data_IF_955962067006
#
_entry.id   IF_955962067006
#
_cell.length_a   1.000
_cell.length_b   1.000
_cell.length_c   1.000
_cell.angle_alpha   90.00
_cell.angle_beta   90.00
_cell.angle_gamma   90.00
#
_symmetry.space_group_name_H-M   'P 1'
#
loop_
_entity.id
_entity.type
_entity.pdbx_description
1 polymer ?
#
# COMPACT_ATOMS: atom_id res chain seq x y z
N UNK A 1 -1.06 -15.12 -12.86
CA UNK A 1 -0.36 -13.43 -12.76
C UNK A 1 0.82 -14.26 -12.71
N UNK A 2 1.34 -14.53 -11.38
CA UNK A 2 2.64 -15.20 -11.52
C UNK A 2 3.11 -15.98 -11.77
N UNK A 3 2.92 -16.67 -13.11
CA UNK A 3 3.24 -17.95 -14.11
C UNK A 3 3.73 -16.61 -14.98
N UNK A 4 3.16 -15.49 -15.57
CA UNK A 4 3.47 -13.96 -16.33
C UNK A 4 4.57 -13.40 -15.71
N UNK A 5 4.83 -13.74 -14.74
CA UNK A 5 6.39 -12.88 -13.70
C UNK A 5 5.78 -11.90 -13.20
N UNK A 6 4.52 -11.40 -12.74
CA UNK A 6 4.15 -10.42 -12.25
C UNK A 6 3.94 -10.69 -10.37
N UNK A 7 3.55 -9.60 -9.64
CA UNK A 7 3.39 -9.43 -8.03
C UNK A 7 1.75 -9.30 -8.13
N UNK A 8 1.72 -9.38 -6.84
CA UNK A 8 0.42 -9.25 -6.22
C UNK A 8 0.14 -8.30 -5.20
N UNK A 9 -0.45 -7.54 -5.04
CA UNK A 9 -0.27 -6.50 -3.85
C UNK A 9 -1.65 -6.12 -3.57
N UNK A 10 -1.80 -6.53 -2.38
CA UNK A 10 -2.87 -6.13 -1.58
C UNK A 10 -3.24 -5.00 -1.01
N UNK A 11 -3.82 -4.00 -1.78
CA UNK A 11 -4.04 -2.26 -1.71
C UNK A 11 -4.83 -2.14 -0.19
N UNK A 12 -5.01 -1.70 0.79
CA UNK A 12 -5.69 -0.83 1.91
C UNK A 12 -6.38 -1.67 2.41
N UNK A 13 -6.34 -2.90 2.99
CA UNK A 13 -6.60 -4.12 3.16
C UNK A 13 -7.45 -4.08 4.13
N UNK A 14 -7.13 -3.23 4.93
CA UNK A 14 -8.24 -3.10 6.36
C UNK A 14 -9.12 -1.60 6.27
N UNK A 15 -9.30 -1.07 4.91
CA UNK A 15 -10.09 -0.16 5.09
C UNK A 15 -11.44 -0.34 5.12
N UNK A 16 -12.40 0.20 5.62
CA UNK A 16 -13.91 0.03 5.66
C UNK A 16 -14.30 1.42 5.60
N UNK A 17 -15.43 1.14 4.93
CA UNK A 17 -16.42 2.54 4.14
C UNK A 17 -17.71 2.18 3.69
N UNK A 18 -18.53 3.06 3.70
CA UNK A 18 -20.17 2.00 3.19
C UNK A 18 -20.45 1.93 1.93
N UNK A 19 -19.42 2.04 1.02
CA UNK A 19 -19.46 1.54 -0.22
C UNK A 19 -18.32 0.43 -0.20
N UNK A 20 -18.23 -0.25 0.42
CA UNK A 20 -17.67 -1.24 0.42
C UNK A 20 -18.53 -2.41 0.90
N UNK A 21 -18.11 -3.71 0.22
CA UNK A 21 -19.02 -4.90 1.01
C UNK A 21 -17.68 -5.25 2.49
N UNK A 22 -18.63 -4.86 3.68
CA UNK A 22 -18.15 -5.13 4.75
C UNK A 22 -17.33 -6.36 5.41
N UNK A 23 -16.57 -7.04 4.07
CA UNK A 23 -16.26 -8.14 4.32
C UNK A 23 -14.56 -8.26 4.17
N UNK A 24 -13.41 -8.30 4.47
CA UNK A 24 -11.93 -8.14 4.40
C UNK A 24 -11.79 -9.60 4.58
N UNK A 25 -11.19 -9.69 3.56
CA UNK A 25 -10.64 -11.09 2.43
C UNK A 25 -9.26 -11.08 2.73
N UNK A 26 -8.17 -11.51 3.64
CA UNK A 26 -7.14 -11.76 3.67
C UNK A 26 -6.84 -13.01 2.93
N UNK A 27 -5.87 -12.94 2.10
CA UNK A 27 -5.42 -14.34 0.73
C UNK A 27 -3.86 -14.27 1.14
N UNK A 28 -3.28 -14.82 1.92
CA UNK A 28 -1.94 -14.82 2.51
C UNK A 28 -0.80 -15.47 1.40
N UNK A 29 -1.63 -17.14 0.86
CA UNK A 29 -1.34 -17.41 -0.06
C UNK A 29 -0.84 -17.51 -1.28
N UNK A 30 -1.25 -15.80 -1.87
CA UNK A 30 -1.79 -15.42 -3.00
C UNK A 30 -0.59 -14.13 -3.20
N UNK A 31 -0.87 -13.26 -2.16
CA UNK A 31 0.05 -12.47 -2.32
C UNK A 31 1.44 -11.98 -2.10
N UNK A 32 2.02 -11.57 -2.64
CA UNK A 32 3.54 -10.90 -2.72
C UNK A 32 3.69 -9.58 -1.70
N UNK A 33 3.08 -8.92 -1.71
CA UNK A 33 3.35 -7.58 -0.77
C UNK A 33 2.04 -7.07 -0.28
N UNK A 34 2.10 -6.12 0.78
CA UNK A 34 0.88 -5.13 0.91
C UNK A 34 1.19 -4.24 1.25
N UNK A 35 0.53 -3.17 0.65
CA UNK A 35 0.09 -1.21 0.60
C UNK A 35 -0.39 -1.37 2.22
N UNK A 36 0.92 -1.06 3.19
CA UNK A 36 0.74 -0.83 4.38
C UNK A 36 0.55 0.28 5.19
N UNK A 37 0.75 1.66 4.07
CA UNK A 37 0.65 2.66 3.82
C UNK A 37 -0.21 3.38 3.08
N UNK A 38 -1.29 3.89 3.32
CA UNK A 38 -2.21 4.41 2.11
C UNK A 38 -2.71 6.06 2.53
N UNK A 39 -2.36 7.41 2.20
CA UNK A 39 -3.16 8.30 2.93
C UNK A 39 -4.41 8.44 2.37
N UNK A 40 -5.13 7.87 1.36
CA UNK A 40 -6.31 8.02 1.25
C UNK A 40 -7.61 7.04 2.39
N UNK A 41 -6.53 6.50 3.30
CA UNK A 41 -7.12 5.89 4.11
C UNK A 41 -8.13 6.65 5.16
N UNK A 42 -9.55 6.88 5.69
CA UNK A 42 -9.81 7.41 6.94
C UNK A 42 -9.84 7.61 8.17
N UNK A 43 -8.92 6.77 8.07
CA UNK A 43 -7.81 6.32 9.55
C UNK A 43 -7.03 5.95 9.55
N UNK A 44 -6.01 6.08 10.66
CA UNK A 44 -4.95 5.58 10.92
C UNK A 44 -4.63 4.45 11.07
N UNK A 45 -5.76 3.97 11.64
CA UNK A 45 -5.87 2.30 12.61
C UNK A 45 -5.62 1.51 11.29
N UNK A 46 -6.33 1.55 10.24
CA UNK A 46 -6.38 1.03 8.87
C UNK A 46 -5.03 0.51 8.02
N UNK A 47 -3.77 1.57 8.44
CA UNK A 47 -2.75 1.61 8.05
C UNK A 47 -1.76 0.49 9.02
N UNK A 48 -2.07 1.02 10.36
CA UNK A 48 -1.79 -0.36 11.46
C UNK A 48 -1.65 -1.55 11.28
N UNK A 49 -3.09 -1.77 11.03
CA UNK A 49 -3.75 -3.34 10.44
C UNK A 49 -2.28 -3.62 9.94
N UNK A 50 -2.82 -3.11 8.55
CA UNK A 50 -2.09 -3.42 7.42
C UNK A 50 -0.18 -3.63 7.54
N UNK A 51 0.18 -2.97 8.39
CA UNK A 51 1.72 -3.04 8.53
C UNK A 51 1.70 -4.09 9.72
N UNK A 52 0.84 -4.69 10.78
CA UNK A 52 0.45 -5.75 11.15
C UNK A 52 0.96 -6.80 9.97
N UNK A 53 -0.11 -6.78 9.78
CA UNK A 53 -0.53 -7.91 8.78
C UNK A 53 0.78 -8.00 7.80
N UNK A 54 1.55 -7.36 7.51
CA UNK A 54 2.61 -7.28 6.66
C UNK A 54 3.45 -8.20 7.45
N UNK A 55 4.24 -7.88 8.82
CA UNK A 55 5.01 -8.05 9.71
C UNK A 55 4.57 -9.74 10.40
N UNK A 56 3.67 -10.05 10.10
CA UNK A 56 3.04 -11.12 10.87
C UNK A 56 2.97 -12.09 9.71
N UNK A 57 2.92 -12.00 8.54
CA UNK A 57 3.23 -13.04 7.31
C UNK A 57 4.36 -13.10 6.44
N UNK A 58 4.78 -11.97 6.72
CA UNK A 58 6.52 -11.28 6.09
C UNK A 58 6.34 -11.42 4.79
N UNK A 59 5.14 -10.54 4.50
CA UNK A 59 4.96 -9.93 3.38
C UNK A 59 5.57 -8.73 2.80
N UNK A 60 6.34 -8.34 1.75
CA UNK A 60 6.93 -7.16 1.30
C UNK A 60 5.94 -6.14 1.35
N UNK A 61 6.61 -4.95 2.20
CA UNK A 61 5.82 -3.73 1.76
C UNK A 61 5.90 -2.62 1.13
N UNK A 62 4.62 -1.72 0.53
CA UNK A 62 4.84 -0.81 -0.58
C UNK A 62 3.50 -0.17 0.30
N UNK A 63 3.68 1.51 0.09
CA UNK A 63 2.83 2.55 -0.30
C UNK A 63 2.27 3.60 -0.95
N UNK A 64 1.51 3.94 -0.96
CA UNK A 64 0.80 4.57 -2.03
C UNK A 64 -0.27 5.86 -1.75
N UNK A 65 -0.71 6.79 -2.63
CA UNK A 65 -1.50 7.82 -2.09
C UNK A 65 -3.42 7.51 -2.23
N UNK A 66 -3.30 6.73 -2.87
CA UNK A 66 -4.73 6.59 -3.63
C UNK A 66 -5.07 7.62 -4.56
N UNK A 67 -4.60 8.80 -4.88
CA UNK A 67 -4.92 9.89 -5.37
C UNK A 67 -5.85 9.59 -6.73
N UNK A 68 -7.17 9.96 -6.85
CA UNK A 68 -7.98 10.14 -8.06
C UNK A 68 -7.89 11.52 -8.37
N UNK A 69 -6.85 12.56 -8.24
CA UNK A 69 -7.45 13.65 -8.44
C UNK A 69 -6.22 14.25 -9.51
N UNK A 70 -6.15 15.06 -9.70
CA UNK A 70 -4.40 16.03 -11.00
C UNK A 70 -3.73 17.02 -9.81
N UNK A 71 -4.19 16.85 -8.23
CA UNK A 71 -2.80 16.78 -7.56
C UNK A 71 -3.07 16.46 -6.12
N UNK A 72 -2.65 16.69 -5.04
CA UNK A 72 -2.49 15.72 -3.87
C UNK A 72 -1.54 16.68 -2.78
N UNK A 73 -2.78 16.92 -1.65
CA UNK A 73 -1.64 17.98 -0.89
C UNK A 73 -0.71 17.50 -0.46
N UNK A 74 0.57 18.49 -0.23
CA UNK A 74 1.87 18.19 0.16
C UNK A 74 1.92 16.81 1.46
N UNK A 75 1.04 17.47 2.59
CA UNK A 75 1.09 16.87 4.11
C UNK A 75 0.17 15.35 3.81
N UNK A 76 -0.13 15.24 2.33
CA UNK A 76 -0.56 13.79 2.09
C UNK A 76 0.33 12.88 1.29
N UNK A 77 1.04 13.29 0.77
CA UNK A 77 2.43 12.69 -0.25
C UNK A 77 2.78 11.45 0.93
N UNK A 78 2.15 10.07 0.26
CA UNK A 78 3.19 8.56 0.76
C UNK A 78 3.61 8.29 -0.76
N UNK A 79 4.18 7.09 -0.55
CA UNK A 79 4.24 6.12 -1.62
C UNK A 79 5.87 5.51 -1.17
N UNK A 80 6.68 5.43 -2.32
CA UNK A 80 8.09 4.78 -1.95
C UNK A 80 9.22 5.51 -2.31
N UNK A 81 10.20 4.94 -1.64
CA UNK A 81 11.47 5.40 -1.99
C UNK A 81 12.35 4.32 -2.53
N UNK A 82 13.42 4.80 -3.11
CA UNK A 82 14.16 3.23 -3.06
C UNK A 82 15.66 3.97 -3.87
N UNK A 83 16.62 3.24 -3.73
CA UNK A 83 18.61 3.46 -4.00
C UNK A 83 18.34 3.55 -4.97
N UNK A 84 18.31 2.84 -5.85
CA UNK A 84 18.43 2.20 -7.42
C UNK A 84 17.00 3.53 -8.29
N UNK A 85 17.10 3.73 -9.23
CA UNK A 85 15.92 4.19 -9.97
C UNK A 85 14.77 2.95 -10.82
N UNK A 86 13.62 3.33 -10.46
CA UNK A 86 12.46 2.41 -11.21
C UNK A 86 11.87 3.10 -12.41
N UNK A 87 12.51 2.52 -13.80
CA UNK A 87 12.70 2.75 -15.24
C UNK A 87 11.56 2.13 -15.71
N UNK A 88 11.21 1.23 -15.04
CA UNK A 88 10.13 0.00 -15.73
C UNK A 88 9.43 -0.85 -14.90
N UNK A 89 8.46 -1.37 -14.89
CA UNK A 89 7.73 -2.48 -14.15
C UNK A 89 8.67 -3.93 -13.77
N UNK A 90 9.12 -4.28 -14.14
CA UNK A 90 10.24 -5.14 -14.12
C UNK A 90 10.84 -4.92 -12.71
N UNK A 91 11.71 -3.18 -12.56
CA UNK A 91 12.74 -2.98 -11.82
C UNK A 91 11.51 -2.78 -10.46
N UNK A 92 10.31 -2.26 -10.38
CA UNK A 92 9.47 -2.13 -9.31
C UNK A 92 9.01 -3.85 -8.55
N UNK A 93 8.93 -4.63 -9.69
CA UNK A 93 8.51 -6.03 -9.26
C UNK A 93 10.14 -6.16 -8.43
N UNK A 94 11.32 -6.62 -9.16
CA UNK A 94 11.80 -6.59 -8.39
C UNK A 94 12.89 -6.17 -7.17
N UNK A 95 12.38 -4.38 -6.99
CA UNK A 95 12.80 -3.71 -5.73
C UNK A 95 11.50 -4.22 -4.58
N UNK A 96 10.36 -4.70 -4.56
CA UNK A 96 9.35 -5.26 -3.79
C UNK A 96 9.67 -6.41 -3.80
N UNK A 97 10.32 -7.25 -4.84
CA UNK A 97 10.28 -9.26 -4.35
C UNK A 97 11.90 -8.64 -3.15
N UNK A 98 13.01 -7.55 -3.51
CA UNK A 98 14.37 -8.13 -2.46
C UNK A 98 13.86 -7.44 -1.37
N UNK A 99 12.80 -6.47 -1.05
CA UNK A 99 12.52 -5.85 0.08
C UNK A 99 13.10 -4.46 -0.16
N UNK A 100 13.26 -4.00 -1.17
CA UNK A 100 14.23 -2.72 -1.53
C UNK A 100 12.86 -1.67 -1.36
N UNK A 101 11.76 -1.57 -1.09
CA UNK A 101 11.12 -0.39 -1.37
C UNK A 101 10.96 0.41 -0.08
N UNK A 102 11.29 1.44 0.51
CA UNK A 102 11.33 2.06 1.76
C UNK A 102 9.85 2.52 1.92
N UNK A 103 8.45 2.85 2.57
CA UNK A 103 7.40 2.78 2.27
C UNK A 103 7.79 4.39 2.81
N UNK A 104 7.30 5.97 2.33
CA UNK A 104 7.17 6.93 2.84
C UNK A 104 5.64 7.24 3.80
N UNK A 105 5.81 7.77 4.67
CA UNK A 105 5.08 8.11 5.52
C UNK A 105 4.79 10.05 5.34
N UNK A 106 3.33 10.53 5.28
CA UNK A 106 3.22 11.74 5.44
C UNK A 106 3.17 12.17 6.80
N UNK A 107 4.11 13.74 6.84
CA UNK A 107 3.80 14.29 8.22
C UNK A 107 2.79 14.13 8.80
N UNK A 108 1.01 14.02 8.65
CA UNK A 108 -0.35 13.99 8.85
C UNK A 108 -0.58 12.82 8.77
N UNK A 109 -1.31 12.22 9.63
CA UNK A 109 -1.77 11.26 9.60
C UNK A 109 -2.88 11.13 8.78
N UNK A 110 -3.48 9.81 8.42
CA UNK A 110 -4.60 9.94 7.21
C UNK A 110 -6.29 9.86 8.11
N UNK A 111 -5.85 10.87 9.22
CA UNK A 111 -7.61 10.80 9.92
C UNK A 111 -8.36 11.79 8.64
N UNK A 112 -9.49 11.32 8.75
CA UNK A 112 -10.58 12.00 8.40
C UNK A 112 -11.01 11.90 6.89
N UNK A 113 -9.72 11.31 6.22
CA UNK A 113 -10.14 11.91 4.91
C UNK A 113 -10.64 10.34 4.09
N UNK A 114 -11.83 10.19 3.62
CA UNK A 114 -13.03 9.32 3.04
C UNK A 114 -13.35 10.11 2.28
N UNK A 115 -13.07 10.66 1.30
CA UNK A 115 -14.04 11.80 -0.04
C UNK A 115 -14.08 10.97 -1.42
N UNK A 116 -15.26 10.45 -1.51
CA UNK A 116 -15.03 9.93 -2.71
C UNK A 116 -16.75 10.35 -3.48
#
# INVERSE_FOLDING_TARGET
>A
MHKAGGVLVHAHPFREADWYIHEIKLLPKWIDGVEVYNSGNGKEVYNQRAKWYAEQFGFKQTGDTDNHHLWVEDSRISGIATDEPINSIEDYITSLREGKLEVIVPPKPAEGYIKR
#
